data_IF_572023843925
#
_entry.id   IF_572023843925
#
_cell.length_a   1.000
_cell.length_b   1.000
_cell.length_c   1.000
_cell.angle_alpha   90.00
_cell.angle_beta   90.00
_cell.angle_gamma   90.00
#
_symmetry.space_group_name_H-M   'P 1'
#
loop_
_entity.id
_entity.type
_entity.pdbx_description
1 polymer ?
#
# COMPACT_ATOMS: atom_id res chain seq x y z
N UNK A 1 19.22 -22.13 -35.35
CA UNK A 1 18.02 -20.68 -34.89
C UNK A 1 17.23 -20.89 -33.89
N UNK A 2 17.05 -19.81 -33.21
CA UNK A 2 16.52 -20.37 -31.70
C UNK A 2 14.53 -20.57 -31.89
N UNK A 3 14.34 -21.49 -31.43
CA UNK A 3 13.12 -21.57 -31.64
C UNK A 3 12.29 -20.85 -30.36
N UNK A 4 11.44 -19.62 -30.11
CA UNK A 4 10.73 -18.47 -29.22
C UNK A 4 9.94 -19.55 -29.00
N UNK A 5 9.07 -20.25 -29.97
CA UNK A 5 7.81 -20.80 -29.51
C UNK A 5 8.03 -21.85 -28.46
N UNK A 6 8.92 -22.87 -28.49
CA UNK A 6 9.22 -23.40 -27.81
C UNK A 6 9.92 -23.39 -26.34
N UNK A 7 10.51 -22.28 -26.49
CA UNK A 7 10.81 -21.69 -25.40
C UNK A 7 9.56 -20.94 -24.10
N UNK A 8 8.73 -20.34 -24.85
CA UNK A 8 7.23 -19.85 -24.54
C UNK A 8 6.88 -21.09 -23.83
N UNK A 9 6.42 -21.83 -24.63
CA UNK A 9 5.83 -23.16 -24.30
C UNK A 9 6.24 -23.84 -23.12
N UNK A 10 7.79 -23.63 -23.19
CA UNK A 10 8.41 -24.79 -21.83
C UNK A 10 8.32 -23.36 -20.84
N UNK A 11 8.21 -22.69 -20.37
CA UNK A 11 8.42 -21.55 -19.86
C UNK A 11 6.78 -21.06 -19.18
N UNK A 12 6.20 -21.03 -19.92
CA UNK A 12 4.57 -21.50 -19.86
C UNK A 12 4.18 -22.43 -18.93
N UNK A 13 4.56 -23.52 -19.15
CA UNK A 13 4.53 -24.78 -18.34
C UNK A 13 5.39 -25.17 -16.75
N UNK A 14 6.05 -24.30 -16.64
CA UNK A 14 7.08 -24.35 -15.36
C UNK A 14 6.44 -23.35 -14.89
N UNK A 15 5.76 -22.17 -15.22
CA UNK A 15 4.49 -21.36 -14.22
C UNK A 15 3.57 -21.20 -14.20
N UNK A 16 2.67 -22.47 -14.71
CA UNK A 16 1.41 -22.65 -14.47
C UNK A 16 1.19 -23.51 -13.28
N UNK A 17 2.05 -24.20 -12.98
CA UNK A 17 1.63 -24.87 -11.50
C UNK A 17 1.59 -23.89 -10.42
N UNK A 18 2.39 -22.70 -10.57
CA UNK A 18 2.49 -21.55 -9.70
C UNK A 18 1.36 -20.67 -9.54
N UNK A 19 0.82 -20.60 -11.28
CA UNK A 19 0.04 -19.13 -10.90
C UNK A 19 -1.66 -19.47 -10.60
N UNK A 20 -1.95 -21.10 -10.24
CA UNK A 20 -3.32 -21.19 -9.71
C UNK A 20 -3.09 -20.47 -7.97
N UNK A 21 -1.87 -20.18 -7.29
CA UNK A 21 -1.76 -19.75 -5.70
C UNK A 21 -1.97 -18.53 -5.73
N UNK A 22 -1.08 -17.81 -7.29
CA UNK A 22 -0.72 -16.48 -7.41
C UNK A 22 -2.12 -15.63 -7.87
N UNK A 23 -2.92 -16.20 -8.87
CA UNK A 23 -4.50 -15.83 -8.84
C UNK A 23 -5.69 -16.25 -7.36
N UNK A 24 -5.35 -17.04 -6.91
CA UNK A 24 -6.10 -17.30 -5.87
C UNK A 24 -5.63 -15.83 -4.72
N UNK A 25 -4.19 -15.73 -4.51
CA UNK A 25 -4.24 -14.24 -3.65
C UNK A 25 -4.56 -13.52 -4.25
N UNK A 26 -4.80 -13.25 -5.44
CA UNK A 26 -5.00 -11.85 -6.23
C UNK A 26 -6.76 -12.08 -6.00
N UNK A 27 -7.52 -12.53 -6.36
CA UNK A 27 -8.90 -12.80 -6.36
C UNK A 27 -9.07 -12.70 -4.58
N UNK A 28 -8.40 -12.86 -4.04
CA UNK A 28 -8.63 -12.70 -2.40
C UNK A 28 -8.46 -11.47 -1.95
N UNK A 29 -7.09 -10.80 -2.51
CA UNK A 29 -7.45 -9.39 -2.14
C UNK A 29 -7.81 -8.23 -2.99
N UNK A 30 -8.22 -8.99 -4.17
CA UNK A 30 -9.44 -7.72 -5.11
C UNK A 30 -10.47 -7.51 -4.44
N UNK A 31 -10.79 -8.52 -3.85
CA UNK A 31 -12.09 -8.86 -3.05
C UNK A 31 -12.41 -8.28 -1.91
N UNK A 32 -11.32 -8.28 -1.17
CA UNK A 32 -10.73 -7.12 0.06
C UNK A 32 -11.15 -6.02 -0.21
N UNK A 33 -10.78 -5.29 -1.58
CA UNK A 33 -10.31 -3.93 -1.38
C UNK A 33 -11.66 -3.57 -2.03
N UNK A 34 -12.35 -4.35 -3.17
CA UNK A 34 -13.75 -4.22 -3.20
C UNK A 34 -14.85 -4.27 -2.07
N UNK A 35 -14.90 -5.06 -1.18
CA UNK A 35 -15.49 -4.91 0.27
C UNK A 35 -15.46 -3.69 0.85
N UNK A 36 -14.13 -3.71 1.27
CA UNK A 36 -13.49 -1.76 2.06
C UNK A 36 -14.58 -0.82 1.02
N UNK A 37 -14.14 -0.66 -0.50
CA UNK A 37 -14.91 0.14 -1.15
C UNK A 37 -16.46 0.15 -0.68
N UNK A 38 -17.10 -1.10 -0.86
CA UNK A 38 -18.45 -1.04 -0.49
C UNK A 38 -18.95 -0.83 0.79
N UNK A 39 -18.42 -1.14 2.37
CA UNK A 39 -18.54 -1.21 3.70
C UNK A 39 -18.01 0.41 3.74
N UNK A 40 -17.33 1.15 3.06
CA UNK A 40 -17.43 2.67 3.16
C UNK A 40 -18.29 3.27 2.18
N UNK A 41 -19.22 2.79 1.53
CA UNK A 41 -20.31 3.17 0.77
C UNK A 41 -19.62 4.24 -0.33
N UNK A 42 -18.65 3.95 -0.60
CA UNK A 42 -17.92 4.55 -2.56
C UNK A 42 -18.81 4.83 -3.42
N UNK A 43 -18.67 6.04 -3.97
CA UNK A 43 -19.61 6.11 -5.09
C UNK A 43 -18.79 7.14 -6.02
N UNK A 44 -19.31 7.48 -6.29
CA UNK A 44 -18.48 8.42 -7.91
C UNK A 44 -18.54 9.78 -7.27
N UNK A 45 -19.20 10.08 -6.57
CA UNK A 45 -19.08 11.67 -5.48
C UNK A 45 -17.78 11.83 -4.96
N UNK A 46 -17.15 10.57 -4.54
CA UNK A 46 -16.04 10.40 -3.72
C UNK A 46 -14.48 11.04 -4.62
N UNK A 47 -14.90 10.52 -6.21
CA UNK A 47 -14.25 10.47 -7.20
C UNK A 47 -13.73 11.61 -7.88
N UNK A 48 -14.82 12.41 -7.44
CA UNK A 48 -14.31 14.16 -8.29
C UNK A 48 -13.56 14.75 -7.56
N UNK A 49 -12.99 15.47 -8.18
CA UNK A 49 -12.25 16.55 -8.53
C UNK A 49 -12.25 17.46 -6.79
N UNK A 50 -12.13 17.49 -5.87
CA UNK A 50 -12.15 18.16 -4.47
C UNK A 50 -10.62 19.61 -4.75
N UNK A 51 -10.90 20.92 -3.89
CA UNK A 51 -9.97 21.90 -4.07
C UNK A 51 -8.58 21.88 -3.09
N UNK A 52 -8.60 19.90 -2.56
CA UNK A 52 -7.44 19.50 -1.64
C UNK A 52 -7.41 20.50 -0.34
N UNK A 53 -8.53 21.69 -0.27
CA UNK A 53 -8.17 22.09 1.11
C UNK A 53 -8.85 21.32 2.03
N UNK A 54 -8.54 21.17 3.47
CA UNK A 54 -8.94 20.44 4.45
C UNK A 54 -10.94 20.18 4.91
N UNK A 55 -11.73 21.69 4.37
CA UNK A 55 -12.91 21.74 4.66
C UNK A 55 -13.94 20.98 4.15
N UNK A 56 -13.44 20.05 2.93
CA UNK A 56 -14.86 19.59 2.09
C UNK A 56 -13.96 18.08 1.59
N UNK A 57 -12.72 17.82 1.81
CA UNK A 57 -11.87 16.99 0.99
C UNK A 57 -12.41 15.32 1.27
N UNK A 58 -13.91 15.21 1.48
CA UNK A 58 -14.43 14.16 2.01
C UNK A 58 -13.89 12.53 0.94
N UNK A 59 -13.29 12.93 0.10
CA UNK A 59 -12.72 11.61 -0.86
C UNK A 59 -11.76 10.70 -0.27
N UNK A 60 -10.79 12.40 0.20
CA UNK A 60 -9.76 11.51 1.20
C UNK A 60 -9.65 11.26 2.78
N UNK A 61 -11.00 11.58 3.38
CA UNK A 61 -11.28 10.80 4.74
C UNK A 61 -12.05 9.84 4.42
N UNK A 62 -12.83 9.39 3.05
CA UNK A 62 -13.16 8.06 2.53
C UNK A 62 -11.75 6.90 2.19
N UNK A 63 -10.92 7.69 1.91
CA UNK A 63 -9.60 7.08 1.78
C UNK A 63 -8.96 6.41 2.94
N UNK A 64 -8.85 7.45 3.72
CA UNK A 64 -8.75 7.27 5.14
C UNK A 64 -9.11 5.90 5.92
N UNK A 65 -10.14 5.54 5.14
CA UNK A 65 -11.47 4.44 6.17
C UNK A 65 -11.10 3.57 5.36
N UNK A 66 -10.92 3.33 4.19
CA UNK A 66 -10.32 2.38 3.53
C UNK A 66 -9.40 1.91 4.13
N UNK A 67 -8.43 2.43 3.49
CA UNK A 67 -6.74 2.07 3.92
C UNK A 67 -7.16 1.57 5.86
N UNK A 68 -7.62 2.14 6.92
CA UNK A 68 -7.60 1.33 7.92
C UNK A 68 -8.37 0.62 7.74
N UNK A 69 -9.33 -0.02 7.13
CA UNK A 69 -9.98 -1.09 7.21
C UNK A 69 -9.36 -2.09 6.36
N UNK A 70 -8.52 -1.74 4.96
CA UNK A 70 -7.65 -3.10 4.45
C UNK A 70 -6.68 -3.57 5.44
N UNK A 71 -5.94 -2.61 6.20
CA UNK A 71 -4.78 -2.96 7.03
C UNK A 71 -5.09 -3.38 8.71
N UNK A 72 -6.43 -3.59 8.65
CA UNK A 72 -7.33 -3.58 10.55
C UNK A 72 -6.52 -2.63 11.57
N UNK A 73 -6.24 -1.37 10.98
CA UNK A 73 -5.40 -0.51 11.54
C UNK A 73 -6.89 0.20 12.12
N UNK A 74 -6.52 0.87 13.37
CA UNK A 74 -7.53 2.04 13.62
C UNK A 74 -7.33 3.14 12.95
N UNK A 75 -6.83 3.32 12.31
CA UNK A 75 -6.90 4.79 12.08
C UNK A 75 -5.70 4.69 10.28
N UNK A 76 -6.01 5.52 9.33
CA UNK A 76 -5.02 5.51 8.43
C UNK A 76 -4.77 7.36 8.20
N UNK A 77 -3.90 7.39 7.60
CA UNK A 77 -3.53 8.83 7.04
C UNK A 77 -2.79 8.67 5.56
N UNK A 78 -3.68 8.92 4.30
CA UNK A 78 -3.14 8.24 3.54
C UNK A 78 -3.42 10.22 2.21
N UNK A 79 -2.19 10.69 2.06
CA UNK A 79 -2.04 12.04 1.18
C UNK A 79 -0.94 11.95 0.86
N UNK A 80 -1.25 12.76 -0.82
CA UNK A 80 0.05 12.96 -1.85
C UNK A 80 1.05 13.82 -1.27
N UNK A 81 1.06 14.41 0.03
CA UNK A 81 2.02 15.13 0.95
C UNK A 81 3.26 14.18 0.91
N UNK A 82 2.59 12.84 1.45
CA UNK A 82 3.87 12.06 1.36
C UNK A 82 4.12 11.61 0.33
N UNK A 83 5.79 12.35 -0.58
CA UNK A 83 6.35 12.44 -1.48
C UNK A 83 6.96 11.17 -1.55
N UNK A 84 7.42 10.22 -0.67
CA UNK A 84 8.10 8.80 -0.90
C UNK A 84 7.26 8.23 0.09
N UNK A 85 8.37 7.01 0.09
CA UNK A 85 8.21 5.84 1.16
C UNK A 85 8.73 6.20 2.48
N UNK A 86 10.38 6.74 1.96
CA UNK A 86 11.27 7.12 3.09
C UNK A 86 10.73 8.02 4.15
N UNK A 87 9.62 9.69 3.35
CA UNK A 87 8.89 10.15 4.22
C UNK A 87 7.73 9.83 4.75
N UNK A 88 6.99 8.80 4.53
CA UNK A 88 5.88 8.05 5.32
C UNK A 88 6.32 7.21 6.74
N UNK A 89 7.93 6.81 6.27
CA UNK A 89 7.84 5.82 7.28
C UNK A 89 8.99 7.13 8.51
N UNK A 90 9.66 7.91 7.81
CA UNK A 90 9.93 9.04 8.83
C UNK A 90 8.93 9.92 9.20
N UNK A 91 7.55 10.25 8.97
CA UNK A 91 6.71 10.54 9.76
C UNK A 91 6.14 9.50 10.58
N UNK A 92 5.99 8.59 10.53
CA UNK A 92 5.84 7.64 11.34
C UNK A 92 6.39 7.65 12.50
N UNK A 93 7.87 7.50 12.00
CA UNK A 93 8.82 7.25 13.49
C UNK A 93 8.62 8.29 14.19
N UNK A 94 9.14 9.52 13.55
CA UNK A 94 9.06 10.81 14.25
C UNK A 94 7.74 11.47 14.98
N UNK A 95 6.55 10.99 14.81
CA UNK A 95 5.44 10.55 15.60
C UNK A 95 5.35 10.18 16.85
N UNK A 96 6.01 8.76 16.73
CA UNK A 96 6.18 8.00 18.46
C UNK A 96 7.50 8.58 18.53
N UNK A 97 8.58 9.16 18.52
CA UNK A 97 10.11 8.87 19.01
C UNK A 97 10.25 10.95 18.94
N UNK A 98 10.86 10.80 20.24
CA UNK A 98 11.48 11.98 20.61
C UNK A 98 13.15 11.76 20.48
N UNK A 99 13.57 13.25 20.34
CA UNK A 99 15.08 13.12 20.74
C UNK A 99 15.52 12.48 21.99
N UNK A 100 17.04 11.68 22.05
CA UNK A 100 16.99 10.60 22.93
C UNK A 100 16.41 9.45 23.27
N UNK A 101 15.56 9.58 22.64
CA UNK A 101 14.50 7.94 22.55
C UNK A 101 15.27 6.45 22.17
N UNK A 102 15.40 5.43 22.33
CA UNK A 102 15.89 4.49 21.61
C UNK A 102 15.49 3.65 20.36
N UNK A 103 15.57 3.56 19.56
CA UNK A 103 15.04 2.89 18.13
C UNK A 103 15.99 1.54 17.78
N UNK A 104 15.60 0.41 18.23
CA UNK A 104 15.91 -1.01 18.08
C UNK A 104 15.65 -1.77 17.19
N UNK A 105 16.53 -1.88 16.10
CA UNK A 105 16.11 -2.21 14.80
C UNK A 105 16.77 -4.15 14.96
N UNK A 106 15.64 -4.97 14.77
CA UNK A 106 15.87 -6.25 15.59
C UNK A 106 16.36 -6.89 14.27
N UNK A 107 15.77 -6.53 13.02
CA UNK A 107 16.18 -7.58 11.58
C UNK A 107 17.26 -7.31 10.62
N UNK A 108 17.60 -6.12 11.60
CA UNK A 108 19.26 -5.61 10.54
C UNK A 108 19.27 -4.15 10.85
N UNK A 109 19.86 -4.18 10.30
CA UNK A 109 20.64 -2.34 9.80
C UNK A 109 19.24 -1.33 8.92
N UNK A 110 18.19 -0.24 9.38
CA UNK A 110 17.69 -0.21 8.54
C UNK A 110 18.46 0.52 6.84
N UNK A 111 17.65 0.09 5.92
CA UNK A 111 17.92 0.78 4.71
C UNK A 111 18.46 2.41 4.45
N UNK A 112 19.72 2.53 3.46
CA UNK A 112 20.51 3.71 3.82
C UNK A 112 19.55 4.96 3.82
N UNK A 113 18.59 5.21 3.34
CA UNK A 113 17.95 6.74 2.83
C UNK A 113 17.67 6.61 4.33
N UNK A 114 17.02 5.61 5.38
CA UNK A 114 16.42 6.15 6.76
C UNK A 114 17.37 5.98 7.42
N UNK A 115 18.48 5.82 7.35
CA UNK A 115 19.86 6.11 8.31
C UNK A 115 20.41 7.92 8.44
N UNK A 116 19.59 8.30 7.14
CA UNK A 116 19.72 10.16 7.38
C UNK A 116 18.85 11.04 8.83
N UNK A 117 17.63 10.33 8.63
CA UNK A 117 16.35 10.24 9.17
C UNK A 117 16.65 9.89 11.05
N UNK A 118 17.05 8.78 11.58
CA UNK A 118 17.84 7.74 12.81
C UNK A 118 18.94 8.90 13.01
#
# INVERSE_FOLDING_TARGET
MIDFKAIEAAALADVAAHSAELEEAALFNTNKVINAFRNNMVSDFYLKPTTGYAYSDVGREKLDLIYAELFKAEAALVRSQFVSGTHALAVALLGNLRAGDELIAVTGAPYDTMQTII
#
